data_IF_841433495070
#
_entry.id   IF_841433495070
#
_cell.length_a   1.000
_cell.length_b   1.000
_cell.length_c   1.000
_cell.angle_alpha   90.00
_cell.angle_beta   90.00
_cell.angle_gamma   90.00
#
_symmetry.space_group_name_H-M   'P 1'
#
loop_
_entity.id
_entity.type
_entity.pdbx_description
1 polymer ?
#
# COMPACT_ATOMS: atom_id res chain seq x y z
N UNK A 1 36.05 -1.72 -21.10
CA UNK A 1 35.52 -2.45 -19.58
C UNK A 1 34.19 -2.17 -19.64
N UNK A 2 33.25 -2.55 -20.82
CA UNK A 2 31.60 -2.20 -20.93
C UNK A 2 31.51 -3.25 -22.09
N UNK A 3 32.23 -4.32 -22.85
CA UNK A 3 31.91 -5.24 -23.69
C UNK A 3 31.62 -6.74 -23.12
N UNK A 4 32.47 -6.54 -21.93
CA UNK A 4 32.40 -8.06 -21.26
C UNK A 4 31.21 -8.15 -20.59
N UNK A 5 29.83 -7.08 -19.84
CA UNK A 5 29.01 -7.41 -19.43
C UNK A 5 27.62 -7.12 -20.35
N UNK A 6 27.68 -6.85 -21.67
CA UNK A 6 26.75 -6.73 -22.95
C UNK A 6 27.23 -8.36 -23.58
N UNK A 7 28.26 -9.04 -23.80
CA UNK A 7 28.23 -10.32 -24.06
C UNK A 7 27.89 -10.80 -23.14
N UNK A 8 27.53 -11.25 -21.63
CA UNK A 8 27.26 -11.64 -20.70
C UNK A 8 25.83 -11.52 -20.83
N UNK A 9 25.12 -10.22 -20.74
CA UNK A 9 23.80 -10.48 -21.04
C UNK A 9 22.88 -10.71 -22.20
N UNK A 10 23.83 -10.73 -23.02
CA UNK A 10 23.70 -11.62 -24.86
C UNK A 10 22.79 -13.09 -24.44
N UNK A 11 24.39 -13.60 -23.65
CA UNK A 11 24.34 -15.25 -23.64
C UNK A 11 23.28 -15.49 -22.99
N UNK A 12 22.80 -14.72 -22.15
CA UNK A 12 21.01 -15.10 -20.41
C UNK A 12 19.81 -15.58 -21.73
N UNK A 13 20.06 -14.84 -22.98
CA UNK A 13 18.39 -15.38 -23.48
C UNK A 13 18.78 -16.02 -24.68
N UNK A 14 18.64 -17.24 -23.90
CA UNK A 14 17.65 -18.51 -24.56
C UNK A 14 18.09 -19.57 -23.95
N UNK A 15 16.66 -20.67 -24.03
CA UNK A 15 15.99 -21.72 -23.10
C UNK A 15 16.37 -22.17 -21.68
N UNK A 16 15.23 -21.99 -21.01
CA UNK A 16 14.61 -22.62 -19.75
C UNK A 16 14.20 -24.12 -20.16
N UNK A 17 15.83 -24.87 -19.96
CA UNK A 17 15.70 -26.45 -20.07
C UNK A 17 15.75 -26.42 -19.02
N UNK A 18 14.64 -26.98 -18.08
CA UNK A 18 14.49 -27.60 -16.77
C UNK A 18 15.28 -28.81 -16.70
N UNK A 19 16.30 -28.71 -16.16
CA UNK A 19 17.44 -29.88 -16.17
C UNK A 19 17.34 -30.30 -14.35
N UNK A 20 16.82 -31.58 -14.60
CA UNK A 20 16.37 -32.46 -13.45
C UNK A 20 17.91 -32.74 -11.99
N UNK A 21 18.22 -31.76 -11.79
CA UNK A 21 19.69 -31.21 -11.31
C UNK A 21 19.17 -31.04 -9.34
N UNK A 22 18.06 -30.96 -9.33
CA UNK A 22 17.70 -30.31 -7.94
C UNK A 22 17.52 -31.97 -7.34
N UNK A 23 17.42 -32.65 -7.91
CA UNK A 23 17.64 -33.98 -7.46
C UNK A 23 18.70 -34.77 -6.77
N UNK A 24 19.84 -33.72 -6.82
CA UNK A 24 21.28 -34.16 -6.13
C UNK A 24 21.76 -33.41 -5.24
N UNK A 25 21.00 -32.63 -4.74
CA UNK A 25 21.60 -31.66 -3.36
C UNK A 25 21.65 -32.17 -2.73
N UNK A 26 23.07 -32.39 -1.83
CA UNK A 26 23.19 -32.99 -0.50
C UNK A 26 22.35 -32.14 0.71
N UNK A 27 21.33 -32.68 0.92
CA UNK A 27 21.08 -31.55 2.63
C UNK A 27 21.63 -31.78 4.10
N UNK A 28 22.83 -32.18 3.77
CA UNK A 28 24.05 -31.95 4.69
C UNK A 28 24.65 -30.71 4.49
N UNK A 29 25.01 -30.07 3.55
CA UNK A 29 25.46 -28.62 3.14
C UNK A 29 25.12 -27.60 3.59
N UNK A 30 23.61 -27.57 4.02
CA UNK A 30 22.95 -27.19 4.35
C UNK A 30 23.02 -26.38 5.83
N UNK A 31 23.26 -26.93 6.62
CA UNK A 31 23.28 -26.96 7.96
C UNK A 31 24.37 -25.83 8.92
N UNK A 32 25.06 -25.55 8.61
CA UNK A 32 25.71 -25.26 8.52
C UNK A 32 26.21 -23.44 8.36
N UNK A 33 26.13 -23.12 7.39
CA UNK A 33 26.56 -21.73 6.85
C UNK A 33 25.54 -20.41 6.46
N UNK A 34 24.01 -21.27 6.64
CA UNK A 34 23.24 -19.97 6.71
C UNK A 34 22.25 -20.00 7.91
N UNK A 35 22.23 -21.10 9.07
CA UNK A 35 21.33 -21.20 9.63
C UNK A 35 22.09 -20.80 10.91
N UNK A 36 23.34 -20.10 11.23
CA UNK A 36 23.56 -19.85 12.65
C UNK A 36 23.47 -18.37 12.44
N UNK A 37 23.99 -17.21 11.44
CA UNK A 37 23.91 -16.17 11.60
C UNK A 37 21.98 -15.78 11.31
N UNK A 38 20.75 -16.55 11.24
CA UNK A 38 19.24 -16.37 10.79
C UNK A 38 18.85 -16.54 12.63
N UNK A 39 19.58 -17.96 13.20
CA UNK A 39 19.03 -18.34 14.68
C UNK A 39 19.79 -17.01 15.24
N UNK A 40 20.65 -16.13 15.08
CA UNK A 40 21.11 -15.31 15.99
C UNK A 40 20.37 -13.49 15.34
N UNK A 41 20.42 -13.61 14.12
CA UNK A 41 19.24 -12.20 14.01
C UNK A 41 17.86 -12.69 14.62
N UNK A 42 17.11 -13.72 14.59
CA UNK A 42 15.83 -14.11 15.06
C UNK A 42 15.86 -13.99 16.46
N UNK A 43 16.80 -14.16 17.11
CA UNK A 43 16.67 -13.98 18.80
C UNK A 43 17.35 -12.26 18.87
N UNK A 44 18.16 -11.62 18.54
CA UNK A 44 18.09 -9.82 18.42
C UNK A 44 16.66 -9.44 18.10
N UNK A 45 15.78 -9.98 17.07
CA UNK A 45 14.88 -9.35 16.73
C UNK A 45 13.78 -10.13 17.81
N UNK A 46 13.40 -9.40 18.61
CA UNK A 46 12.37 -9.82 19.95
C UNK A 46 11.03 -9.45 19.12
N UNK A 47 10.43 -10.13 18.05
CA UNK A 47 9.23 -10.04 17.76
C UNK A 47 8.56 -11.26 18.09
N UNK A 48 7.43 -11.27 19.08
CA UNK A 48 6.89 -12.50 19.30
C UNK A 48 6.66 -13.14 17.80
N UNK A 49 7.49 -14.51 18.03
CA UNK A 49 6.95 -15.06 17.33
C UNK A 49 5.77 -16.08 17.25
N UNK A 50 4.73 -15.96 17.01
CA UNK A 50 3.45 -16.94 17.08
C UNK A 50 4.66 -18.41 16.42
N UNK A 51 4.66 -19.05 16.51
CA UNK A 51 5.34 -20.40 15.97
C UNK A 51 3.97 -21.20 16.01
N UNK A 52 3.72 -21.58 14.37
CA UNK A 52 2.46 -22.92 14.09
C UNK A 52 1.82 -23.60 15.25
N UNK A 53 2.57 -23.96 15.94
CA UNK A 53 2.00 -25.07 17.30
C UNK A 53 1.58 -24.34 18.10
N UNK A 54 2.06 -22.80 18.64
CA UNK A 54 1.43 -22.34 19.56
C UNK A 54 0.48 -21.18 19.57
N UNK A 55 -0.71 -21.49 18.69
CA UNK A 55 -2.04 -20.94 18.56
C UNK A 55 -2.47 -21.70 20.15
N UNK A 56 -3.21 -21.12 20.64
CA UNK A 56 -3.98 -21.92 21.42
C UNK A 56 -5.35 -22.46 21.18
N UNK A 57 -5.56 -21.92 19.47
CA UNK A 57 -6.94 -22.30 18.55
C UNK A 57 -6.83 -23.63 18.79
N UNK A 58 -5.55 -24.75 18.70
CA UNK A 58 -5.88 -25.82 17.97
C UNK A 58 -5.86 -26.54 18.46
N UNK A 59 -5.60 -26.20 19.89
CA UNK A 59 -5.99 -27.07 21.22
C UNK A 59 -7.59 -27.15 21.75
N UNK A 60 -8.37 -26.39 21.64
CA UNK A 60 -9.40 -25.75 22.41
C UNK A 60 -11.08 -26.72 21.73
N UNK A 61 -10.44 -26.91 20.61
CA UNK A 61 -11.39 -27.89 19.90
C UNK A 61 -11.65 -29.38 20.17
N UNK A 62 -12.07 -29.29 21.30
CA UNK A 62 -12.73 -30.46 22.62
C UNK A 62 -14.05 -30.30 23.38
N UNK A 63 -14.50 -28.66 23.07
CA UNK A 63 -15.42 -28.45 24.26
C UNK A 63 -16.47 -27.48 24.14
N UNK A 64 -17.46 -27.51 23.25
CA UNK A 64 -18.59 -26.05 23.19
C UNK A 64 -18.28 -25.15 21.94
N UNK A 65 -18.82 -25.57 21.23
CA UNK A 65 -17.91 -24.70 19.56
C UNK A 65 -17.84 -23.70 19.06
N UNK A 66 -19.20 -23.14 20.13
CA UNK A 66 -19.26 -21.42 19.17
C UNK A 66 -18.86 -20.44 20.46
N UNK A 67 -18.82 -20.79 21.33
CA UNK A 67 -18.18 -19.52 22.81
C UNK A 67 -16.80 -19.76 22.42
N UNK A 68 -16.37 -20.92 22.07
CA UNK A 68 -14.45 -21.20 22.09
C UNK A 68 -14.54 -20.40 20.96
N UNK A 69 -15.20 -20.46 19.65
CA UNK A 69 -14.48 -19.59 18.20
C UNK A 69 -14.45 -18.52 18.50
N UNK A 70 -15.57 -18.01 19.30
CA UNK A 70 -15.61 -16.04 19.52
C UNK A 70 -14.54 -15.62 20.36
N UNK A 71 -14.55 -16.45 21.26
CA UNK A 71 -13.24 -16.19 22.30
C UNK A 71 -12.01 -16.17 21.51
N UNK A 72 -11.78 -17.20 20.48
CA UNK A 72 -10.37 -17.35 19.78
C UNK A 72 -10.57 -15.96 18.98
N UNK A 73 -11.22 -15.54 18.07
CA UNK A 73 -11.14 -14.70 16.92
C UNK A 73 -11.25 -13.39 18.14
N UNK A 74 -11.95 -13.03 19.36
CA UNK A 74 -11.49 -11.68 20.35
C UNK A 74 -9.83 -11.95 20.66
N UNK A 75 -9.33 -13.36 21.12
CA UNK A 75 -8.02 -13.27 21.38
C UNK A 75 -7.31 -12.71 20.34
N UNK A 76 -7.65 -13.37 19.28
CA UNK A 76 -6.33 -13.14 18.09
C UNK A 76 -6.74 -11.54 17.67
N UNK A 77 -7.74 -10.93 17.64
CA UNK A 77 -8.25 -9.39 17.58
C UNK A 77 -7.31 -8.45 18.08
N UNK A 78 -7.16 -8.76 19.78
CA UNK A 78 -6.52 -8.51 20.96
C UNK A 78 -5.12 -8.52 20.34
N UNK A 79 -4.73 -9.23 20.24
CA UNK A 79 -3.23 -9.60 20.11
C UNK A 79 -2.75 -8.88 18.44
N UNK A 80 -3.55 -9.00 17.66
CA UNK A 80 -3.27 -8.09 16.59
C UNK A 80 -2.90 -6.77 16.52
N UNK A 81 -4.50 -5.74 17.50
CA UNK A 81 -4.55 -4.62 17.83
C UNK A 81 -3.23 -4.22 18.60
N UNK A 82 -3.12 -5.35 20.09
CA UNK A 82 -1.65 -4.87 20.74
C UNK A 82 -0.04 -4.94 20.16
N UNK A 83 -0.15 -5.63 18.87
CA UNK A 83 1.35 -5.92 18.17
C UNK A 83 1.21 -4.70 16.76
N UNK A 84 -0.55 -4.22 16.55
CA UNK A 84 -0.28 -2.75 15.76
C UNK A 84 -0.05 -1.64 16.38
N UNK A 85 -0.25 -1.60 17.39
CA UNK A 85 0.30 -0.24 18.46
C UNK A 85 1.94 -0.05 18.50
N UNK A 86 2.57 -1.22 17.87
CA UNK A 86 4.21 -1.41 18.51
C UNK A 86 5.02 -1.09 17.01
N UNK A 87 4.95 -1.61 16.10
CA UNK A 87 4.71 -2.55 14.73
C UNK A 87 3.83 -2.15 13.83
N UNK A 88 3.90 -1.64 12.30
CA UNK A 88 3.50 -0.97 11.22
C UNK A 88 3.64 -2.14 10.11
N UNK A 89 4.80 -2.87 10.54
CA UNK A 89 5.17 -3.90 8.96
C UNK A 89 4.05 -4.95 8.54
N UNK A 90 3.61 -5.16 7.64
CA UNK A 90 3.18 -6.27 7.21
C UNK A 90 3.12 -7.44 7.89
N UNK A 91 2.16 -8.09 7.95
CA UNK A 91 1.48 -8.90 8.93
C UNK A 91 0.94 -10.32 8.06
N UNK A 92 1.44 -11.52 8.04
CA UNK A 92 0.65 -12.67 7.04
C UNK A 92 -0.01 -13.02 8.31
N UNK A 93 -0.88 -12.80 8.28
CA UNK A 93 -2.52 -13.41 8.78
C UNK A 93 -2.77 -14.76 8.20
N UNK A 94 -2.36 -15.76 8.90
CA UNK A 94 -2.68 -17.71 8.64
C UNK A 94 -3.76 -17.90 8.90
N UNK A 95 -5.07 -18.16 7.91
CA UNK A 95 -6.01 -19.04 7.79
C UNK A 95 -6.15 -20.25 8.27
N UNK A 96 -6.95 -21.16 9.10
CA UNK A 96 -6.84 -22.40 9.45
C UNK A 96 -7.33 -23.53 8.23
N UNK A 97 -6.86 -24.05 7.51
CA UNK A 97 -6.92 -25.16 6.41
C UNK A 97 -7.12 -26.27 7.18
N UNK A 98 -7.17 -26.40 8.70
CA UNK A 98 -7.61 -28.09 9.23
C UNK A 98 -6.80 -29.00 8.92
N UNK A 99 -5.60 -27.97 8.57
CA UNK A 99 -4.35 -29.09 8.32
C UNK A 99 -3.41 -29.16 9.88
N UNK A 100 -2.32 -30.54 10.34
CA UNK A 100 -2.74 -31.68 9.34
C UNK A 100 -3.92 -32.46 9.70
N UNK A 101 -4.28 -33.17 8.56
CA UNK A 101 -5.10 -34.34 9.08
C UNK A 101 -5.13 -35.38 10.15
N UNK A 102 -6.13 -35.29 10.49
CA UNK A 102 -5.55 -36.49 11.75
C UNK A 102 -5.73 -38.26 11.27
N UNK A 103 -4.59 -38.54 11.55
CA UNK A 103 -4.30 -40.03 10.79
C UNK A 103 -5.28 -41.08 10.14
N UNK A 104 -6.51 -41.33 11.39
CA UNK A 104 -7.86 -41.84 10.61
C UNK A 104 -8.27 -41.19 9.82
N UNK A 105 -8.66 -39.76 8.89
CA UNK A 105 -8.77 -39.58 7.88
C UNK A 105 -7.35 -39.06 6.56
N UNK A 106 -6.69 -39.56 6.97
CA UNK A 106 -4.99 -39.38 5.93
C UNK A 106 -5.09 -40.29 4.75
N UNK A 107 -5.46 -41.52 5.39
CA UNK A 107 -5.87 -42.43 4.37
C UNK A 107 -6.92 -42.95 3.47
N UNK A 108 -7.86 -41.80 3.69
CA UNK A 108 -9.60 -42.18 2.94
C UNK A 108 -9.21 -42.04 1.82
N UNK A 109 -9.75 -42.32 0.56
CA UNK A 109 -9.20 -42.19 -0.92
C UNK A 109 -9.67 -41.02 -1.52
N UNK A 110 -10.29 -39.95 -1.08
CA UNK A 110 -10.91 -38.82 -1.39
C UNK A 110 -10.68 -37.76 -0.61
N UNK A 111 -10.57 -36.68 -1.12
CA UNK A 111 -10.05 -35.49 -0.48
C UNK A 111 -11.49 -35.04 -0.09
N UNK A 112 -12.51 -35.32 -0.34
CA UNK A 112 -14.06 -34.89 -0.19
C UNK A 112 -14.31 -35.66 1.34
N UNK A 113 -13.46 -36.83 2.03
CA UNK A 113 -13.73 -37.12 2.88
C UNK A 113 -12.21 -37.19 3.89
N UNK A 114 -10.87 -36.55 3.04
CA UNK A 114 -9.69 -36.20 3.96
C UNK A 114 -10.76 -35.31 5.91
N UNK A 115 -11.53 -34.71 5.93
CA UNK A 115 -11.81 -34.45 6.62
C UNK A 115 -13.41 -34.63 7.06
N UNK A 116 -13.85 -34.75 8.06
CA UNK A 116 -15.16 -34.73 8.95
C UNK A 116 -15.52 -33.01 8.29
N UNK A 117 -16.71 -33.66 8.47
CA UNK A 117 -18.01 -31.87 7.96
C UNK A 117 -17.67 -31.02 9.24
N UNK A 118 -18.14 -31.34 10.50
CA UNK A 118 -17.97 -30.82 11.40
C UNK A 118 -16.50 -29.85 11.73
N UNK A 119 -15.13 -30.53 11.63
CA UNK A 119 -13.53 -29.99 11.17
C UNK A 119 -13.79 -28.78 10.42
N UNK A 120 -14.09 -28.69 8.95
CA UNK A 120 -14.21 -28.48 7.96
C UNK A 120 -15.53 -26.68 8.34
N UNK A 121 -16.45 -27.07 8.81
CA UNK A 121 -17.21 -25.86 8.78
C UNK A 121 -16.64 -24.99 10.19
N UNK A 122 -15.84 -25.95 10.65
CA UNK A 122 -15.03 -25.08 11.77
C UNK A 122 -14.06 -24.35 11.22
N UNK A 123 -12.82 -24.64 11.02
CA UNK A 123 -11.60 -24.15 9.83
C UNK A 123 -12.60 -23.13 9.07
N UNK A 124 -13.46 -23.75 8.55
CA UNK A 124 -13.91 -22.58 7.22
C UNK A 124 -14.79 -21.23 8.04
N UNK A 125 -14.94 -21.47 9.26
CA UNK A 125 -15.93 -20.45 9.86
C UNK A 125 -14.60 -19.14 11.00
N UNK A 126 -13.49 -20.10 10.91
CA UNK A 126 -12.76 -19.82 11.71
C UNK A 126 -11.99 -18.41 11.04
N UNK A 127 -11.43 -19.30 9.83
CA UNK A 127 -10.86 -18.52 8.37
C UNK A 127 -11.57 -17.34 8.10
N UNK A 128 -12.84 -17.33 8.21
CA UNK A 128 -13.91 -16.32 7.98
C UNK A 128 -13.85 -15.32 8.64
N UNK A 129 -13.75 -15.79 9.85
CA UNK A 129 -13.59 -14.70 11.17
C UNK A 129 -11.79 -13.96 11.22
N UNK A 130 -11.23 -14.81 11.20
CA UNK A 130 -9.58 -14.21 10.73
C UNK A 130 -9.38 -12.76 9.32
N UNK A 131 -10.52 -13.46 8.45
CA UNK A 131 -10.28 -12.58 7.25
C UNK A 131 -10.87 -11.76 7.40
N UNK A 132 -12.27 -11.21 8.18
CA UNK A 132 -12.93 -9.99 8.31
C UNK A 132 -11.86 -9.45 9.77
N UNK A 133 -11.14 -9.96 10.58
CA UNK A 133 -10.23 -8.74 11.15
C UNK A 133 -9.14 -8.50 10.78
N UNK A 134 -8.68 -9.24 9.69
CA UNK A 134 -7.15 -9.03 8.90
C UNK A 134 -8.05 -7.64 8.14
N UNK A 135 -9.17 -7.75 7.54
CA UNK A 135 -9.67 -7.04 6.30
C UNK A 135 -10.17 -5.19 7.24
N UNK A 136 -10.39 -5.42 8.51
CA UNK A 136 -9.91 -4.17 9.43
C UNK A 136 -9.26 -3.45 9.87
N UNK A 137 -7.92 -4.10 9.77
CA UNK A 137 -6.62 -3.64 10.11
C UNK A 137 -5.80 -3.37 9.05
N UNK A 138 -4.40 -2.29 9.37
CA UNK A 138 -4.04 -1.87 7.80
C UNK A 138 -2.54 -2.62 7.92
N UNK A 139 -2.10 -3.38 7.09
CA UNK A 139 -0.80 -3.73 6.90
C UNK A 139 -1.00 -5.35 7.04
N UNK A 140 -1.98 -5.72 6.60
CA UNK A 140 -2.43 -7.25 7.27
C UNK A 140 -2.75 -7.98 5.89
N UNK A 141 -2.04 -8.81 5.57
CA UNK A 141 -2.57 -9.56 4.31
C UNK A 141 -3.18 -10.86 4.71
N UNK A 142 -3.92 -11.57 4.62
CA UNK A 142 -4.80 -12.73 4.75
C UNK A 142 -4.39 -13.79 4.26
N UNK A 143 -3.64 -14.49 4.27
CA UNK A 143 -3.20 -16.10 4.16
C UNK A 143 -4.46 -17.39 3.82
N UNK A 144 -4.71 -16.83 2.97
CA UNK A 144 -6.09 -18.10 2.95
C UNK A 144 -5.34 -19.52 2.90
N UNK A 145 -5.22 -20.30 3.64
CA UNK A 145 -5.27 -21.35 3.84
C UNK A 145 -5.64 -23.29 3.30
N UNK A 146 -7.17 -22.26 3.29
CA UNK A 146 -8.13 -23.60 2.79
C UNK A 146 -8.32 -23.85 1.44
N UNK A 147 -7.81 -22.41 0.67
CA UNK A 147 -7.98 -22.26 -0.81
C UNK A 147 -6.64 -23.11 -1.51
N UNK A 148 -5.57 -22.69 -0.67
CA UNK A 148 -4.37 -23.26 -0.28
C UNK A 148 -3.91 -24.81 -0.40
N UNK A 149 -4.64 -25.31 0.67
CA UNK A 149 -4.60 -26.78 0.47
C UNK A 149 -5.84 -27.39 -0.48
N UNK A 150 -7.07 -26.53 -0.82
CA UNK A 150 -7.89 -27.16 -1.64
C UNK A 150 -6.80 -27.15 -3.62
N UNK A 151 -6.00 -26.42 -3.67
CA UNK A 151 -5.11 -26.09 -4.76
C UNK A 151 -4.44 -27.09 -4.59
N UNK A 152 -3.76 -27.70 -4.01
CA UNK A 152 -2.88 -28.58 -3.83
C UNK A 152 -3.13 -30.14 -3.50
N UNK A 153 -4.63 -30.14 -2.97
CA UNK A 153 -5.04 -30.80 -2.89
C UNK A 153 -5.10 -31.57 -1.31
N UNK A 154 -5.67 -31.50 -0.45
CA UNK A 154 -5.45 -32.14 0.82
C UNK A 154 -4.52 -33.00 0.92
N UNK A 155 -4.43 -34.25 0.89
CA UNK A 155 -3.61 -35.43 0.90
C UNK A 155 -2.70 -35.21 0.33
N UNK A 156 -2.46 -34.99 -0.99
CA UNK A 156 -1.03 -33.95 -1.03
C UNK A 156 0.24 -33.16 0.16
N UNK A 157 -0.96 -32.20 0.20
CA UNK A 157 -0.39 -31.28 1.42
C UNK A 157 -0.22 -31.70 2.69
N UNK A 158 -0.93 -32.80 3.06
CA UNK A 158 -0.69 -33.44 4.27
C UNK A 158 0.54 -34.27 4.53
N UNK A 159 1.10 -34.55 2.98
CA UNK A 159 2.50 -35.82 2.85
C UNK A 159 3.67 -35.04 3.89
N UNK A 160 4.29 -35.80 4.82
CA UNK A 160 5.30 -35.72 4.91
C UNK A 160 6.51 -34.75 4.14
N UNK A 161 7.22 -34.16 4.06
CA UNK A 161 8.21 -33.25 3.16
C UNK A 161 9.85 -34.09 4.21
N UNK A 162 9.82 -33.80 5.22
CA UNK A 162 10.95 -34.37 5.74
C UNK A 162 10.23 -35.66 7.11
N UNK A 163 11.13 -36.95 7.07
CA UNK A 163 10.86 -37.77 7.90
C UNK A 163 11.34 -38.20 9.43
N UNK A 164 11.40 -37.87 10.03
CA UNK A 164 12.59 -37.88 11.29
C UNK A 164 12.00 -37.06 12.85
N UNK A 165 12.68 -37.65 13.67
CA UNK A 165 12.74 -37.01 14.92
C UNK A 165 13.34 -35.45 15.10
N UNK A 166 14.59 -35.35 14.63
CA UNK A 166 15.70 -33.78 14.51
C UNK A 166 14.89 -32.79 13.78
N UNK A 167 13.87 -32.79 13.03
CA UNK A 167 13.49 -31.83 12.74
C UNK A 167 12.20 -31.22 13.59
N UNK A 168 12.21 -31.78 15.06
CA UNK A 168 10.82 -31.06 15.87
C UNK A 168 11.30 -29.73 16.21
N UNK A 169 12.25 -29.51 15.91
CA UNK A 169 12.18 -27.59 16.03
C UNK A 169 12.44 -26.43 14.91
N UNK A 170 12.23 -27.63 13.49
CA UNK A 170 12.31 -26.67 12.31
C UNK A 170 11.05 -25.65 12.27
N UNK A 171 12.07 -24.56 11.96
CA UNK A 171 11.21 -22.95 11.86
C UNK A 171 10.45 -23.14 10.34
N UNK A 172 9.67 -24.53 10.08
CA UNK A 172 9.89 -24.57 8.33
C UNK A 172 8.29 -25.67 8.42
N UNK A 173 7.53 -25.63 7.22
CA UNK A 173 6.35 -27.10 7.50
C UNK A 173 6.82 -28.24 7.11
N UNK A 174 7.10 -29.06 7.77
CA UNK A 174 7.10 -30.15 7.20
C UNK A 174 6.37 -31.15 6.69
N UNK A 175 5.11 -30.28 5.95
CA UNK A 175 4.53 -31.26 5.33
C UNK A 175 4.52 -30.05 3.39
N UNK A 176 4.01 -31.27 2.51
CA UNK A 176 4.12 -30.75 0.85
C UNK A 176 3.13 -29.32 1.51
N UNK A 177 2.46 -29.06 2.36
CA UNK A 177 1.51 -28.08 2.15
C UNK A 177 2.25 -26.29 2.49
N UNK A 178 3.80 -26.31 3.01
CA UNK A 178 4.90 -25.91 2.89
C UNK A 178 4.96 -25.06 1.32
N UNK A 179 4.64 -25.79 0.16
CA UNK A 179 5.02 -25.43 -0.56
C UNK A 179 4.35 -24.59 -1.86
N UNK A 180 2.54 -25.00 -1.13
CA UNK A 180 1.66 -23.90 -1.31
C UNK A 180 1.68 -22.54 -1.22
N UNK A 181 1.98 -22.99 0.38
CA UNK A 181 1.96 -21.39 1.16
C UNK A 181 3.17 -20.66 0.68
N UNK A 182 4.74 -20.92 0.51
CA UNK A 182 5.64 -20.40 -0.29
C UNK A 182 5.15 -20.18 -1.34
N UNK A 183 4.88 -20.49 -2.39
CA UNK A 183 3.87 -19.68 -3.69
C UNK A 183 3.17 -17.62 -3.07
N UNK A 184 2.42 -18.25 -2.10
CA UNK A 184 1.55 -16.56 -1.40
C UNK A 184 2.33 -16.40 -0.81
N UNK A 185 3.58 -16.30 0.04
CA UNK A 185 4.79 -15.96 0.40
C UNK A 185 5.57 -14.81 -0.54
N UNK A 186 5.51 -15.42 -1.61
CA UNK A 186 6.23 -15.14 -3.05
C UNK A 186 5.46 -14.01 -3.52
N UNK A 187 4.45 -14.45 -3.51
CA UNK A 187 3.66 -13.24 -4.28
C UNK A 187 3.39 -11.68 -3.58
N UNK A 188 3.78 -11.95 -1.79
CA UNK A 188 3.49 -10.74 -0.97
C UNK A 188 4.99 -10.12 -1.32
N UNK A 189 5.88 -11.08 -1.27
CA UNK A 189 7.09 -10.41 -1.06
C UNK A 189 7.98 -9.74 -2.53
N UNK A 190 7.08 -10.71 -3.67
CA UNK A 190 7.15 -9.70 -5.19
C UNK A 190 6.28 -8.53 -5.21
N UNK A 191 5.32 -8.07 -4.75
CA UNK A 191 4.35 -7.39 -4.18
C UNK A 191 5.00 -6.06 -3.84
N UNK A 192 6.00 -6.34 -2.59
CA UNK A 192 6.21 -5.77 -1.43
C UNK A 192 7.42 -4.70 -2.53
N UNK A 193 8.42 -5.61 -3.45
CA UNK A 193 9.51 -4.98 -3.87
C UNK A 193 9.32 -4.30 -5.00
N UNK A 194 8.38 -5.01 -6.04
CA UNK A 194 7.46 -4.38 -7.30
C UNK A 194 6.64 -3.10 -6.64
N UNK A 195 5.95 -2.50 -5.25
CA UNK A 195 5.12 -1.59 -5.24
C UNK A 195 5.92 -1.05 -4.22
N UNK A 196 7.30 -0.79 -4.10
CA UNK A 196 7.34 0.16 -3.01
C UNK A 196 7.78 1.62 -3.06
N UNK A 197 7.00 2.30 -1.92
CA UNK A 197 7.06 3.67 -2.26
C UNK A 197 5.96 3.96 -3.36
N UNK A 198 5.04 3.38 -4.27
CA UNK A 198 4.33 3.95 -4.79
C UNK A 198 2.96 4.34 -4.30
N UNK A 199 2.97 5.59 -4.86
CA UNK A 199 1.68 6.87 -4.25
C UNK A 199 0.80 7.11 -5.40
N UNK A 200 0.84 7.00 -7.03
CA UNK A 200 0.28 7.37 -7.69
C UNK A 200 -0.04 6.05 -9.07
N UNK A 201 -1.18 5.34 -9.19
CA UNK A 201 -1.10 4.96 -10.19
C UNK A 201 -2.15 6.06 -11.37
N UNK A 202 -1.58 6.10 -12.19
CA UNK A 202 -1.74 5.95 -13.90
C UNK A 202 -2.17 5.10 -14.43
N UNK A 203 -3.43 5.60 -15.24
CA UNK A 203 -3.93 4.39 -15.87
C UNK A 203 -4.91 4.86 -17.20
N UNK A 204 -4.56 4.32 -17.89
CA UNK A 204 -5.04 4.34 -19.29
C UNK A 204 -6.61 3.66 -19.77
N UNK A 205 -7.25 4.20 -20.15
CA UNK A 205 -9.12 3.41 -20.07
C UNK A 205 -9.33 2.70 -20.75
N UNK A 206 -9.06 2.80 -22.16
CA UNK A 206 -9.77 1.75 -23.47
C UNK A 206 -8.71 0.19 -23.36
N UNK A 207 -9.33 -0.70 -23.10
CA UNK A 207 -9.50 -2.14 -22.79
C UNK A 207 -8.39 -1.97 -21.61
N UNK A 208 -8.45 -1.40 -21.01
CA UNK A 208 -7.85 -1.47 -19.54
C UNK A 208 -9.08 -1.13 -18.28
N UNK A 209 -9.91 -0.40 -18.64
CA UNK A 209 -10.93 0.00 -17.61
C UNK A 209 -12.37 -0.29 -17.81
N UNK A 210 -12.52 -0.49 -19.74
CA UNK A 210 -13.33 -1.73 -20.38
C UNK A 210 -12.59 -2.29 -21.50
N UNK A 211 -13.61 -3.31 -22.20
CA UNK A 211 -13.03 -3.37 -23.44
C UNK A 211 -13.91 -2.81 -24.45
N UNK A 212 -12.79 -2.47 -25.14
CA UNK A 212 -13.16 -1.81 -26.61
C UNK A 212 -13.12 0.13 -26.38
N UNK A 213 -13.34 0.90 -27.58
CA UNK A 213 -13.36 1.91 -27.84
C UNK A 213 -14.55 2.75 -27.80
N UNK A 214 -14.95 3.62 -26.20
CA UNK A 214 -15.94 4.01 -25.98
C UNK A 214 -16.82 4.85 -26.71
N UNK A 215 -16.03 5.65 -28.14
CA UNK A 215 -16.43 6.64 -29.13
C UNK A 215 -17.24 5.50 -29.71
N UNK A 216 -17.22 4.46 -30.19
CA UNK A 216 -17.33 3.76 -31.32
C UNK A 216 -18.58 3.09 -30.88
N UNK A 217 -19.16 2.73 -29.73
CA UNK A 217 -20.29 2.17 -29.11
C UNK A 217 -20.27 2.03 -27.78
N UNK A 218 -20.96 0.59 -27.47
CA UNK A 218 -21.11 -0.01 -25.83
C UNK A 218 -20.00 -0.56 -25.57
N UNK A 219 -19.02 -0.46 -24.73
CA UNK A 219 -18.50 -1.24 -24.26
C UNK A 219 -18.58 -2.33 -22.86
N UNK A 220 -17.44 -3.22 -22.90
CA UNK A 220 -17.92 -3.50 -21.43
C UNK A 220 -16.87 -3.67 -20.32
N UNK A 221 -17.89 -2.90 -19.24
CA UNK A 221 -16.72 -2.49 -18.20
C UNK A 221 -15.86 -3.43 -17.27
N UNK A 222 -14.70 -3.35 -17.01
CA UNK A 222 -13.90 -4.21 -16.11
C UNK A 222 -14.47 -3.37 -14.34
N UNK A 223 -15.29 -3.74 -14.15
CA UNK A 223 -16.13 -3.29 -12.74
C UNK A 223 -15.03 -3.69 -11.66
N UNK A 224 -14.47 -4.98 -11.60
CA UNK A 224 -13.56 -5.18 -10.47
C UNK A 224 -11.88 -4.61 -10.48
N UNK A 225 -11.53 -3.98 -11.69
CA UNK A 225 -10.07 -3.41 -12.09
C UNK A 225 -11.07 -1.72 -11.28
N UNK A 226 -11.71 -1.44 -11.84
CA UNK A 226 -12.12 -0.12 -11.28
C UNK A 226 -12.71 0.31 -9.68
N UNK A 227 -13.27 -1.00 -9.09
CA UNK A 227 -13.63 -0.81 -7.78
C UNK A 227 -12.47 -1.82 -6.91
N UNK A 228 -11.55 -1.90 -7.92
CA UNK A 228 -10.37 -1.90 -6.58
C UNK A 228 -9.47 -0.46 -7.24
N UNK A 229 -9.20 0.19 -8.03
CA UNK A 229 -8.80 1.56 -7.92
C UNK A 229 -9.14 2.20 -7.14
N UNK A 230 -10.67 2.52 -7.18
CA UNK A 230 -11.36 2.93 -6.40
C UNK A 230 -10.85 2.61 -4.76
N UNK A 231 -10.86 1.68 -4.39
CA UNK A 231 -10.33 1.17 -3.18
C UNK A 231 -8.81 1.62 -2.67
N UNK A 232 -8.01 1.32 -3.82
CA UNK A 232 -6.29 2.56 -3.71
C UNK A 232 -6.59 3.36 -3.09
N UNK A 233 -7.62 3.90 -4.07
CA UNK A 233 -7.54 5.92 -3.93
C UNK A 233 -8.04 6.27 -2.24
N UNK A 234 -9.40 5.62 -1.80
CA UNK A 234 -9.71 5.67 -0.69
C UNK A 234 -8.96 5.73 0.62
N UNK A 235 -7.52 4.72 0.36
CA UNK A 235 -6.85 4.72 0.85
C UNK A 235 -5.34 5.09 1.06
N UNK A 236 -5.70 6.27 -0.38
CA UNK A 236 -4.17 7.34 -0.32
C UNK A 236 -3.89 7.16 -1.49
N UNK A 237 -4.23 6.55 -2.30
CA UNK A 237 -3.20 6.63 -3.25
C UNK A 237 -3.55 7.34 -4.46
N UNK A 238 -3.14 8.05 -5.03
CA UNK A 238 -3.78 8.71 -6.27
C UNK A 238 -3.65 8.07 -7.81
N UNK A 239 -5.00 8.50 -8.67
CA UNK A 239 -5.22 8.21 -9.20
C UNK A 239 -4.78 9.12 -10.65
N UNK A 240 -4.15 8.97 -11.35
CA UNK A 240 -4.22 9.90 -12.68
C UNK A 240 -4.68 9.04 -14.34
N UNK A 241 -5.78 9.82 -14.60
CA UNK A 241 -6.10 9.25 -16.00
C UNK A 241 -5.06 9.67 -16.95
N UNK A 242 -4.40 8.94 -17.83
CA UNK A 242 -3.31 9.21 -19.05
C UNK A 242 -4.11 8.48 -19.94
N UNK A 243 -5.18 8.83 -20.82
CA UNK A 243 -5.50 8.29 -21.87
C UNK A 243 -5.67 9.28 -23.12
N UNK A 244 -5.46 8.61 -24.48
CA UNK A 244 -5.62 8.89 -25.67
C UNK A 244 -7.52 8.74 -25.81
N UNK A 245 -8.08 10.01 -25.61
CA UNK A 245 -9.54 9.62 -26.07
C UNK A 245 -10.06 11.34 -26.13
N UNK A 246 -11.62 11.05 -26.54
CA UNK A 246 -11.78 12.27 -26.37
C UNK A 246 -13.02 12.30 -25.13
N UNK A 247 -12.28 13.42 -24.05
CA UNK A 247 -13.48 13.92 -23.00
C UNK A 247 -14.70 13.84 -22.55
N UNK A 248 -15.26 14.26 -23.85
CA UNK A 248 -16.82 13.90 -24.52
C UNK A 248 -17.60 12.99 -24.46
N UNK A 249 -16.23 11.86 -24.87
CA UNK A 249 -16.65 10.83 -25.40
C UNK A 249 -17.54 9.47 -23.87
N UNK A 250 -16.82 10.30 -23.17
CA UNK A 250 -16.42 9.16 -21.86
C UNK A 250 -17.89 9.42 -21.06
N UNK A 251 -18.18 8.29 -20.84
CA UNK A 251 -19.75 8.00 -20.58
C UNK A 251 -19.74 7.34 -18.91
N UNK A 252 -18.96 8.35 -18.01
CA UNK A 252 -19.12 8.61 -16.53
C UNK A 252 -19.81 7.60 -15.63
N UNK A 253 -20.92 7.71 -16.12
CA UNK A 253 -22.57 7.20 -15.33
C UNK A 253 -22.43 5.67 -16.06
N UNK A 254 -21.57 5.11 -16.85
CA UNK A 254 -21.61 3.62 -16.71
C UNK A 254 -20.48 3.26 -15.48
N UNK A 255 -19.48 4.29 -15.43
CA UNK A 255 -18.17 3.45 -14.37
C UNK A 255 -18.53 3.60 -12.97
N UNK A 256 -17.51 2.59 -12.27
CA UNK A 256 -17.75 2.68 -11.24
C UNK A 256 -16.60 4.01 -10.73
N UNK A 257 -15.64 4.49 -11.19
CA UNK A 257 -14.87 5.38 -11.11
C UNK A 257 -15.38 6.34 -11.64
N UNK A 258 -15.49 7.70 -10.65
CA UNK A 258 -15.74 9.05 -11.28
C UNK A 258 -14.58 9.87 -11.65
N UNK A 259 -15.03 11.27 -12.03
CA UNK A 259 -14.09 12.00 -12.45
C UNK A 259 -12.98 12.56 -11.39
N UNK A 260 -14.28 12.43 -10.10
CA UNK A 260 -13.69 13.24 -8.76
C UNK A 260 -12.72 12.20 -7.60
N UNK A 261 -12.34 11.12 -8.38
CA UNK A 261 -11.99 9.84 -7.91
C UNK A 261 -10.18 10.07 -8.46
N UNK A 262 -10.15 10.84 -9.43
CA UNK A 262 -8.69 11.08 -10.45
C UNK A 262 -8.06 12.25 -9.02
N UNK A 263 -6.88 12.57 -9.61
CA UNK A 263 -5.68 13.56 -8.92
C UNK A 263 -6.02 14.46 -10.38
N UNK A 264 -5.67 14.07 -11.29
CA UNK A 264 -5.49 14.53 -12.55
C UNK A 264 -6.00 13.93 -13.58
N UNK A 265 -7.06 14.19 -14.80
CA UNK A 265 -7.54 13.91 -15.89
C UNK A 265 -7.01 14.05 -16.34
N UNK A 266 -6.15 13.57 -17.34
CA UNK A 266 -4.83 13.58 -19.05
C UNK A 266 -5.36 12.98 -19.61
N UNK A 267 -6.48 13.78 -20.65
CA UNK A 267 -7.69 12.70 -21.63
C UNK A 267 -7.32 13.85 -22.62
N UNK A 268 -6.63 13.18 -23.83
CA UNK A 268 -5.82 13.74 -24.80
C UNK A 268 -5.55 13.29 -25.83
N UNK A 269 -4.52 13.87 -26.57
CA UNK A 269 -4.10 13.32 -27.94
C UNK A 269 -2.37 13.61 -27.65
N UNK A 270 -1.77 14.25 -26.11
CA UNK A 270 -0.05 13.99 -26.40
C UNK A 270 0.12 12.77 -25.88
N UNK A 271 1.60 13.00 -25.82
CA UNK A 271 2.51 11.61 -25.78
C UNK A 271 2.41 11.42 -24.15
N UNK A 272 1.92 10.43 -23.45
CA UNK A 272 1.76 9.77 -22.60
C UNK A 272 3.28 10.10 -21.50
N UNK A 273 4.80 9.61 -22.16
CA UNK A 273 5.79 9.91 -21.46
C UNK A 273 5.75 11.15 -21.32
N UNK A 274 5.14 12.83 -22.19
CA UNK A 274 5.37 13.96 -21.79
C UNK A 274 4.19 14.49 -20.85
N UNK A 275 3.12 13.64 -20.83
CA UNK A 275 2.06 13.79 -20.30
C UNK A 275 2.47 13.48 -18.47
N UNK A 276 3.42 12.40 -18.37
CA UNK A 276 3.38 11.72 -17.19
C UNK A 276 4.35 12.71 -16.56
N UNK A 277 5.37 13.26 -17.46
CA UNK A 277 6.12 13.89 -16.74
C UNK A 277 6.33 15.26 -16.08
N UNK A 278 5.32 15.75 -16.70
CA UNK A 278 4.18 17.34 -16.19
C UNK A 278 3.18 16.96 -15.29
N UNK A 279 3.04 15.79 -14.87
CA UNK A 279 1.68 15.42 -13.92
C UNK A 279 2.81 15.02 -12.86
N UNK A 280 3.76 14.27 -12.69
CA UNK A 280 4.96 14.09 -11.70
C UNK A 280 5.15 15.71 -11.39
N UNK A 281 5.75 16.61 -12.07
CA UNK A 281 6.31 17.91 -11.71
C UNK A 281 5.25 18.40 -10.59
N UNK A 282 3.79 18.51 -11.69
CA UNK A 282 2.10 18.97 -11.03
C UNK A 282 2.03 18.30 -9.64
N UNK A 283 2.33 17.10 -8.78
CA UNK A 283 2.02 16.56 -8.40
C UNK A 283 3.39 16.82 -7.22
N UNK A 284 4.13 17.09 -7.29
CA UNK A 284 5.76 17.39 -7.11
C UNK A 284 6.10 16.17 -5.98
N UNK A 285 6.33 14.91 -7.00
CA UNK A 285 6.19 13.58 -6.78
C UNK A 285 7.43 12.96 -7.88
N UNK A 286 8.30 12.76 -6.85
CA UNK A 286 9.01 11.68 -8.20
C UNK A 286 8.58 10.78 -9.03
N UNK A 287 9.10 10.22 -10.18
CA UNK A 287 8.26 9.55 -11.22
C UNK A 287 8.73 8.39 -10.71
N UNK A 288 9.63 7.75 -9.38
CA UNK A 288 9.90 6.40 -9.13
C UNK A 288 8.43 6.47 -7.86
N UNK A 289 7.14 7.07 -7.67
CA UNK A 289 6.66 6.72 -7.13
C UNK A 289 5.20 6.39 -7.80
N UNK A 290 5.32 6.28 -9.13
CA UNK A 290 4.52 6.18 -10.07
C UNK A 290 4.45 4.64 -10.67
N UNK A 291 2.92 3.59 -11.08
CA UNK A 291 2.51 3.05 -11.69
C UNK A 291 2.16 3.18 -13.04
N UNK A 292 2.29 3.00 -14.15
CA UNK A 292 1.59 3.46 -14.98
C UNK A 292 0.47 2.14 -15.86
N UNK A 293 -0.76 1.88 -15.47
CA UNK A 293 -1.27 0.61 -16.23
C UNK A 293 -1.59 1.03 -18.20
N UNK A 294 -1.23 0.16 -18.95
CA UNK A 294 -1.49 0.65 -20.36
C UNK A 294 -1.93 -0.87 -20.84
N UNK A 295 -2.75 -1.19 -21.72
CA UNK A 295 -3.05 -2.19 -22.65
C UNK A 295 -1.97 -2.48 -23.75
N UNK A 296 -1.71 -1.29 -24.54
CA UNK A 296 -1.48 -1.15 -25.87
C UNK A 296 0.50 -1.28 -25.28
N UNK A 297 1.57 -2.13 -25.63
CA UNK A 297 2.76 -2.26 -25.27
C UNK A 297 3.79 -1.44 -26.52
N UNK A 298 2.85 -0.34 -27.03
CA UNK A 298 3.81 0.34 -27.94
C UNK A 298 3.89 1.73 -27.41
N UNK A 299 2.87 2.06 -26.61
CA UNK A 299 2.89 3.02 -25.32
C UNK A 299 3.50 2.50 -23.93
N UNK A 300 3.24 1.61 -23.57
CA UNK A 300 4.21 0.94 -22.86
C UNK A 300 5.43 1.28 -23.44
N UNK A 301 6.04 0.84 -24.14
CA UNK A 301 7.72 0.83 -24.54
C UNK A 301 8.24 1.99 -24.30
N UNK A 302 7.31 3.36 -25.27
CA UNK A 302 7.24 4.48 -25.69
C UNK A 302 7.56 5.24 -23.37
N UNK A 303 6.94 4.87 -22.59
CA UNK A 303 6.62 5.32 -21.11
C UNK A 303 8.37 4.63 -21.02
N UNK A 304 8.27 3.32 -20.69
CA UNK A 304 9.50 2.93 -20.36
C UNK A 304 10.80 3.37 -20.76
N UNK A 305 10.82 3.51 -21.72
CA UNK A 305 12.40 4.13 -22.83
C UNK A 305 12.28 5.33 -22.14
N UNK A 306 11.68 6.55 -21.94
CA UNK A 306 11.47 7.81 -21.81
C UNK A 306 11.80 8.12 -20.59
N UNK A 307 11.12 6.83 -19.60
CA UNK A 307 10.68 7.42 -18.03
C UNK A 307 10.69 6.45 -17.66
N UNK A 308 12.48 5.85 -17.23
CA UNK A 308 12.96 4.58 -16.95
C UNK A 308 12.35 3.91 -15.37
N UNK A 309 12.07 5.70 -14.55
CA UNK A 309 11.72 5.16 -13.45
C UNK A 309 10.52 5.43 -13.06
N UNK A 310 9.38 5.24 -14.14
CA UNK A 310 8.16 4.99 -13.76
C UNK A 310 8.17 3.29 -13.97
N UNK A 311 7.21 2.81 -12.62
CA UNK A 311 6.97 1.39 -13.10
C UNK A 311 5.85 1.14 -14.01
N UNK A 312 6.60 0.45 -15.69
CA UNK A 312 5.15 0.36 -16.34
C UNK A 312 4.57 -1.14 -16.31
N UNK A 313 3.44 -1.85 -16.37
CA UNK A 313 2.69 -2.91 -16.27
C UNK A 313 1.71 -2.87 -17.38
N UNK A 314 1.37 -3.90 -17.39
CA UNK A 314 0.62 -4.34 -18.74
C UNK A 314 -0.56 -4.90 -18.04
N UNK A 315 -1.36 -3.66 -18.48
CA UNK A 315 -3.35 -3.57 -17.95
C UNK A 315 -4.03 -5.26 -18.22
N UNK A 316 -4.00 -5.79 -19.20
CA UNK A 316 -4.10 -6.96 -19.75
C UNK A 316 -3.63 -8.31 -18.71
N UNK A 317 -2.71 -8.52 -18.51
CA UNK A 317 -2.18 -9.17 -17.61
C UNK A 317 -2.94 -9.28 -15.99
N UNK A 318 -3.54 -10.46 -15.58
CA UNK A 318 -3.70 -11.02 -14.84
C UNK A 318 -3.47 -10.45 -13.34
N UNK A 319 -1.70 -11.14 -13.34
CA UNK A 319 -1.03 -10.34 -12.77
C UNK A 319 -0.71 -9.41 -12.16
N UNK A 320 -0.92 -8.06 -13.10
CA UNK A 320 -0.95 -7.05 -12.57
C UNK A 320 -1.81 -6.47 -11.63
N UNK A 321 -3.22 -6.71 -11.66
CA UNK A 321 -4.56 -6.50 -10.95
C UNK A 321 -4.13 -7.47 -9.37
N UNK A 322 -3.64 -8.53 -9.47
CA UNK A 322 -3.55 -9.22 -8.05
C UNK A 322 -2.50 -9.22 -7.45
N UNK A 323 -1.43 -8.05 -7.98
CA UNK A 323 -0.61 -7.17 -7.45
C UNK A 323 -0.73 -6.22 -6.87
N UNK A 324 -1.29 -5.60 -7.54
CA UNK A 324 -2.16 -3.83 -6.91
C UNK A 324 -3.22 -4.66 -5.77
N UNK A 325 -3.94 -5.66 -5.60
CA UNK A 325 -4.45 -5.90 -5.17
C UNK A 325 -4.27 -6.28 -2.87
N UNK A 326 -2.27 -6.03 -3.58
CA UNK A 326 -1.48 -6.64 -2.11
C UNK A 326 -1.29 -5.43 -1.76
N UNK A 327 -1.42 -4.11 -2.59
CA UNK A 327 -1.01 -2.79 -2.03
C UNK A 327 -1.89 -2.32 -0.41
N UNK A 328 -2.68 -2.51 -0.16
CA UNK A 328 -3.48 -2.10 1.28
C UNK A 328 -2.69 -3.09 1.99
N UNK A 329 -1.93 -3.80 1.96
CA UNK A 329 -0.78 -4.96 3.25
C UNK A 329 0.20 -4.08 2.89
N UNK A 330 0.50 -3.28 2.42
CA UNK A 330 2.38 -3.15 2.20
C UNK A 330 1.85 -1.63 3.43
N UNK A 331 3.57 -1.57 4.21
CA UNK A 331 3.87 -0.66 5.29
C UNK A 331 3.28 0.93 5.11
N UNK A 332 3.36 1.39 3.25
CA UNK A 332 3.36 3.16 3.06
C UNK A 332 2.16 2.90 2.36
N UNK A 333 1.18 1.95 2.44
CA UNK A 333 -0.47 2.42 2.19
C UNK A 333 -0.94 2.80 3.25
N UNK A 334 -1.21 4.14 3.44
CA UNK A 334 -1.41 4.61 4.74
C UNK A 334 -2.66 4.97 4.78
N UNK A 335 -4.11 4.22 5.22
CA UNK A 335 -5.31 5.16 5.31
C UNK A 335 -5.71 5.86 6.17
N UNK A 336 -4.64 7.17 6.02
CA UNK A 336 -5.22 8.12 7.60
C UNK A 336 -6.36 8.85 6.86
N UNK A 337 -7.07 9.67 7.90
CA UNK A 337 -8.16 11.08 7.28
C UNK A 337 -7.50 11.52 6.19
N UNK A 338 -6.23 11.84 6.30
CA UNK A 338 -5.69 12.91 5.61
C UNK A 338 -5.24 12.16 4.37
N UNK A 339 -4.93 11.27 4.17
CA UNK A 339 -4.88 10.48 2.86
C UNK A 339 -5.92 10.46 2.16
N UNK A 340 -7.03 10.01 2.69
CA UNK A 340 -8.68 10.29 1.91
C UNK A 340 -8.59 11.54 1.36
N UNK A 341 -8.40 12.75 2.24
CA UNK A 341 -8.36 13.98 1.84
C UNK A 341 -7.28 14.47 0.71
N UNK A 342 -6.03 13.48 0.44
CA UNK A 342 -5.00 14.15 -0.37
C UNK A 342 -5.56 14.51 -1.67
N UNK A 343 -6.69 13.42 -2.40
CA UNK A 343 -6.86 13.33 -3.77
C UNK A 343 -7.48 14.81 -4.27
N UNK A 344 -8.03 15.27 -3.12
CA UNK A 344 -9.05 16.53 -2.95
C UNK A 344 -7.85 17.81 -3.06
N UNK A 345 -6.82 17.47 -2.18
CA UNK A 345 -6.05 18.32 -2.09
C UNK A 345 -4.75 18.80 -3.43
N UNK A 346 -4.53 17.45 -3.68
CA UNK A 346 -3.96 17.66 -5.13
C UNK A 346 -4.39 17.85 -5.87
N UNK A 347 -5.87 17.75 -5.84
CA UNK A 347 -6.82 18.50 -7.51
C UNK A 347 -6.73 20.10 -7.19
N UNK A 348 -6.88 20.43 -5.93
CA UNK A 348 -7.02 22.11 -5.99
C UNK A 348 -5.75 22.32 -6.12
N UNK A 349 -4.41 21.81 -5.75
CA UNK A 349 -3.47 22.22 -6.20
C UNK A 349 -3.26 22.41 -7.48
N UNK A 350 -3.74 21.47 -8.10
CA UNK A 350 -3.41 21.10 -9.81
C UNK A 350 -4.14 21.69 -10.51
N UNK A 351 -5.85 22.33 -10.19
CA UNK A 351 -6.24 23.77 -10.96
C UNK A 351 -5.60 25.23 -10.39
N UNK A 352 -5.06 25.14 -9.57
CA UNK A 352 -4.66 26.51 -8.90
C UNK A 352 -3.53 26.43 -9.85
N UNK A 353 -2.38 25.39 -10.08
CA UNK A 353 -1.07 25.55 -11.16
C UNK A 353 -1.53 25.53 -12.67
N UNK A 354 -2.73 25.27 -12.87
CA UNK A 354 -3.12 25.29 -14.36
C UNK A 354 -3.56 26.86 -14.64
N UNK A 355 -4.47 27.65 -13.59
CA UNK A 355 -4.87 28.72 -13.52
C UNK A 355 -3.49 29.81 -13.65
N UNK A 356 -2.45 29.46 -12.20
CA UNK A 356 -1.42 30.03 -12.88
C UNK A 356 -0.52 30.02 -13.78
N UNK A 357 -0.66 28.52 -14.75
CA UNK A 357 0.07 28.90 -15.40
C UNK A 357 -0.66 29.61 -17.28
N UNK A 358 -2.05 29.84 -16.92
CA UNK A 358 -2.99 30.53 -17.92
C UNK A 358 -2.61 31.79 -17.70
N UNK A 359 -2.54 32.12 -16.39
CA UNK A 359 -2.30 34.06 -16.39
C UNK A 359 -0.69 34.42 -16.49
N UNK A 360 0.21 33.16 -16.05
CA UNK A 360 1.86 33.38 -16.09
C UNK A 360 2.40 33.41 -17.24
N UNK A 361 1.63 32.85 -18.48
CA UNK A 361 2.06 33.37 -20.23
C UNK A 361 1.10 34.42 -20.37
N UNK A 362 0.65 34.86 -19.89
CA UNK A 362 -0.40 36.32 -20.12
C UNK A 362 0.12 37.45 -19.54
N UNK A 363 0.46 37.45 -18.31
CA UNK A 363 0.65 38.49 -17.23
C UNK A 363 1.68 38.49 -16.03
N UNK A 364 1.75 39.73 -15.77
CA UNK A 364 2.79 39.78 -14.83
C UNK A 364 2.09 39.15 -13.08
N UNK A 365 3.03 38.90 -12.29
CA UNK A 365 2.83 38.54 -10.91
C UNK A 365 1.94 38.65 -10.38
N UNK A 366 1.02 40.18 -10.23
CA UNK A 366 0.49 40.47 -9.66
C UNK A 366 -1.07 40.18 -10.15
N UNK A 367 -1.27 39.72 -11.65
CA UNK A 367 -2.82 39.20 -12.02
C UNK A 367 -2.67 37.43 -11.77
N UNK A 368 -1.70 36.85 -11.03
CA UNK A 368 -1.82 35.68 -10.80
C UNK A 368 -2.31 35.86 -9.51
N UNK A 369 -1.89 36.81 -8.77
CA UNK A 369 -2.24 36.72 -7.06
C UNK A 369 -4.02 37.24 -7.14
N UNK A 370 -4.12 38.19 -7.98
CA UNK A 370 -5.52 38.43 -8.02
C UNK A 370 -6.40 37.34 -8.61
N UNK A 371 -6.48 36.63 -9.94
CA UNK A 371 -6.79 35.51 -10.12
C UNK A 371 -7.04 34.27 -8.98
N UNK A 372 -5.58 34.53 -8.00
CA UNK A 372 -6.19 33.41 -6.64
C UNK A 372 -7.27 33.59 -5.62
N UNK A 373 -7.44 35.26 -5.71
CA UNK A 373 -8.36 35.67 -4.46
C UNK A 373 -7.96 35.49 -3.39
N UNK A 374 -6.81 35.65 -2.63
CA UNK A 374 -6.18 35.37 -1.62
C UNK A 374 -6.91 36.10 -0.47
N UNK A 375 -7.68 35.45 0.76
CA UNK A 375 -8.49 36.04 1.85
C UNK A 375 -7.12 35.39 2.91
N UNK A 376 -6.93 35.99 4.06
CA UNK A 376 -5.98 36.00 4.61
C UNK A 376 -6.86 36.43 6.24
N UNK A 377 -7.16 35.20 7.00
CA UNK A 377 -7.22 35.24 8.68
C UNK A 377 -6.46 35.39 9.39
N UNK A 378 -6.54 36.04 10.33
CA UNK A 378 -5.56 36.46 11.41
C UNK A 378 -6.66 36.33 12.89
N UNK A 379 -5.81 35.82 13.70
CA UNK A 379 -6.63 35.75 14.99
C UNK A 379 -5.28 35.18 16.12
N UNK A 380 -5.53 35.67 17.39
CA UNK A 380 -4.83 35.05 18.24
C UNK A 380 -4.68 33.52 18.62
N UNK A 381 -3.69 33.35 19.32
CA UNK A 381 -3.62 31.87 18.68
C UNK A 381 -4.32 30.88 19.60
N UNK A 382 -5.20 29.96 19.43
CA UNK A 382 -6.09 29.12 20.26
C UNK A 382 -5.35 27.40 20.52
N UNK A 383 -5.69 26.97 21.84
CA UNK A 383 -4.70 25.95 22.46
C UNK A 383 -4.56 24.65 21.42
N UNK A 384 -5.27 24.95 20.61
CA UNK A 384 -5.68 23.28 19.38
C UNK A 384 -4.24 23.27 18.72
N UNK A 385 -3.83 24.60 18.12
CA UNK A 385 -3.45 25.40 17.28
C UNK A 385 -2.03 25.33 18.15
N UNK A 386 -0.99 25.15 18.84
CA UNK A 386 -0.42 25.59 19.59
C UNK A 386 0.94 24.02 18.98
N UNK A 387 0.33 22.95 18.70
CA UNK A 387 1.61 22.06 17.72
C UNK A 387 2.11 22.49 16.77
N UNK A 388 0.65 22.64 16.07
CA UNK A 388 1.39 23.25 14.93
C UNK A 388 2.30 24.65 14.44
N UNK A 389 2.23 25.60 15.58
CA UNK A 389 2.63 26.80 15.88
C UNK A 389 4.56 26.53 16.25
N UNK A 390 4.13 25.52 17.08
CA UNK A 390 5.62 24.74 17.39
C UNK A 390 6.52 24.43 16.66
N UNK A 391 5.93 23.37 15.78
CA UNK A 391 6.39 22.84 14.38
C UNK A 391 6.58 23.79 13.47
N UNK A 392 6.41 24.86 12.99
CA UNK A 392 6.57 26.32 12.20
C UNK A 392 7.10 26.84 12.36
N UNK A 393 7.68 27.11 13.87
CA UNK A 393 8.32 27.83 14.62
C UNK A 393 10.17 27.50 14.67
N UNK A 394 9.73 25.57 14.57
CA UNK A 394 10.85 24.61 15.08
C UNK A 394 11.87 24.41 13.11
N UNK A 395 10.93 24.66 12.12
CA UNK A 395 11.43 24.47 10.71
C UNK A 395 12.24 25.53 10.35
N UNK A 396 13.30 25.13 9.94
CA UNK A 396 14.19 25.95 8.83
C UNK A 396 13.54 26.70 7.67
N UNK A 397 13.21 27.07 7.27
CA UNK A 397 12.41 27.64 6.09
C UNK A 397 13.07 29.38 5.86
N UNK A 398 12.83 29.30 4.33
CA UNK A 398 13.27 30.97 3.70
C UNK A 398 12.23 31.70 4.16
N UNK A 399 11.26 31.60 5.22
CA UNK A 399 10.34 32.99 5.60
C UNK A 399 10.65 33.40 7.15
N UNK A 400 11.46 32.19 7.94
CA UNK A 400 11.56 32.02 9.16
C UNK A 400 12.77 33.18 9.51
N UNK A 401 11.92 34.50 9.75
CA UNK A 401 13.00 35.57 9.94
C UNK A 401 13.80 35.82 11.26
N UNK A 402 13.20 35.01 11.84
CA UNK A 402 13.86 35.23 13.46
C UNK A 402 14.94 34.12 13.71
N UNK A 403 15.13 33.06 13.10
CA UNK A 403 15.53 32.04 13.40
C UNK A 403 15.20 31.27 14.50
N UNK A 404 14.10 31.74 15.35
CA UNK A 404 14.56 31.58 17.10
C UNK A 404 13.93 29.90 17.78
N UNK A 405 13.97 29.26 18.00
CA UNK A 405 13.66 27.94 18.12
C UNK A 405 12.47 27.84 19.58
N UNK A 406 11.60 28.14 19.57
CA UNK A 406 10.60 28.57 20.76
C UNK A 406 10.53 26.81 21.21
N UNK A 407 10.06 26.95 22.73
CA UNK A 407 9.29 25.50 23.21
C UNK A 407 8.08 25.88 23.43
N UNK A 408 7.53 24.83 23.89
CA UNK A 408 5.93 24.92 23.80
C UNK A 408 5.15 25.97 24.80
N UNK A 409 5.95 25.52 25.62
CA UNK A 409 5.99 26.46 27.22
C UNK A 409 5.80 27.81 26.71
N UNK A 410 7.13 28.40 26.17
CA UNK A 410 7.65 29.58 25.79
C UNK A 410 6.33 30.08 24.91
N UNK A 411 5.23 29.41 24.35
CA UNK A 411 4.28 30.05 23.05
C UNK A 411 3.04 30.27 23.69
N UNK A 412 2.82 29.58 25.10
CA UNK A 412 1.90 29.89 26.47
C UNK A 412 2.37 30.48 26.73
N UNK A 413 3.59 31.45 27.28
CA UNK A 413 3.71 32.33 28.19
C UNK A 413 2.94 33.76 28.22
N UNK A 414 2.15 34.20 29.00
CA UNK A 414 1.41 35.37 29.39
C UNK A 414 2.50 36.52 28.89
N UNK A 415 3.91 36.87 29.06
CA UNK A 415 4.31 37.88 28.49
C UNK A 415 4.58 38.06 26.77
N UNK A 416 3.18 36.79 26.34
CA UNK A 416 4.06 36.77 24.77
C UNK A 416 2.89 36.34 24.51
N UNK A 417 2.58 37.32 22.95
CA UNK A 417 1.17 37.75 21.88
C UNK A 417 1.68 36.75 20.85
N UNK A 418 0.98 35.50 20.67
CA UNK A 418 0.78 34.91 19.24
C UNK A 418 -0.38 35.04 18.91
N UNK A 419 0.38 35.22 17.81
CA UNK A 419 -1.24 35.63 16.31
C UNK A 419 -0.55 34.36 15.45
N UNK A 420 -1.65 33.97 14.72
CA UNK A 420 -2.04 33.02 13.32
C UNK A 420 -2.42 33.66 12.47
N UNK A 421 -1.96 33.21 11.07
CA UNK A 421 -2.85 33.43 10.03
C UNK A 421 -2.88 32.50 9.25
N UNK A 422 -4.14 32.12 8.66
CA UNK A 422 -4.88 31.17 7.94
C UNK A 422 -5.00 31.87 6.67
N UNK A 423 -4.47 31.24 5.38
CA UNK A 423 -4.12 31.66 4.43
C UNK A 423 -5.59 30.49 2.89
N UNK A 424 -6.20 31.09 2.88
CA UNK A 424 -7.32 30.50 1.28
C UNK A 424 -7.28 31.32 0.05
N UNK A 425 -7.17 31.03 -1.10
CA UNK A 425 -7.34 30.91 -1.93
C UNK A 425 -9.15 30.72 -2.69
N UNK A 426 -9.28 30.52 -3.81
CA UNK A 426 -10.61 30.44 -4.37
C UNK A 426 -10.75 28.96 -4.67
N UNK A 427 -9.65 28.14 -4.74
CA UNK A 427 -9.60 26.56 -4.83
C UNK A 427 -9.46 26.46 -3.38
N UNK A 428 -9.18 26.61 -2.39
CA UNK A 428 -9.12 25.69 -1.14
C UNK A 428 -8.10 26.55 -0.03
N UNK A 429 -8.04 26.17 1.06
CA UNK A 429 -7.19 26.46 1.91
C UNK A 429 -5.57 26.08 2.07
N UNK A 430 -4.94 26.97 2.24
CA UNK A 430 -3.37 26.58 2.81
C UNK A 430 -3.13 26.19 3.84
N UNK A 431 -4.43 26.48 5.13
CA UNK A 431 -3.85 25.81 6.18
C UNK A 431 -3.20 27.05 7.08
N UNK A 432 -2.25 27.01 8.44
CA UNK A 432 -2.02 27.90 9.30
C UNK A 432 -0.50 28.27 8.36
N UNK A 433 -0.43 29.37 7.59
CA UNK A 433 0.82 30.24 7.13
C UNK A 433 1.65 30.84 8.09
N UNK A 434 1.09 31.75 8.54
CA UNK A 434 1.75 32.80 9.84
C UNK A 434 1.75 32.22 11.09
N UNK A 435 3.19 32.78 11.54
CA UNK A 435 2.49 32.43 13.36
C UNK A 435 3.96 34.27 13.51
N UNK A 436 3.10 35.52 13.91
CA UNK A 436 3.91 36.35 14.32
C UNK A 436 3.68 36.15 16.15
N UNK A 437 5.00 36.65 16.28
CA UNK A 437 5.07 36.96 17.84
C UNK A 437 5.66 38.05 18.17
N UNK A 438 5.01 38.78 19.60
CA UNK A 438 4.87 40.01 19.97
C UNK A 438 5.32 39.34 21.55
N UNK A 439 6.48 40.17 22.09
CA UNK A 439 7.02 39.82 23.30
C UNK A 439 6.08 41.21 23.96
N UNK A 440 5.02 41.26 24.94
CA UNK A 440 4.82 42.41 25.72
C UNK A 440 6.10 42.85 26.70
N UNK A 441 6.59 43.74 27.17
CA UNK A 441 7.11 44.66 27.79
C UNK A 441 6.06 44.74 28.54
N UNK A 442 6.09 43.79 29.99
CA UNK A 442 5.48 44.38 31.21
C UNK A 442 5.80 45.41 31.71
N UNK A 443 5.46 46.66 31.57
CA UNK A 443 5.97 47.78 32.32
C UNK A 443 6.09 47.56 33.67
N UNK A 444 7.17 47.40 34.56
CA UNK A 444 7.76 47.43 35.68
C UNK A 444 7.36 48.74 36.28
N UNK A 445 6.37 48.26 37.85
CA UNK A 445 6.59 49.70 38.48
C UNK A 445 7.61 50.30 38.77
N UNK A 446 7.45 51.43 37.78
CA UNK A 446 8.34 53.03 38.33
C UNK A 446 7.29 53.83 39.87
N UNK A 447 7.98 52.96 40.97
CA UNK A 447 7.46 53.57 42.00
C UNK A 447 8.87 53.15 43.27
N UNK A 448 9.80 53.83 43.03
CA UNK A 448 10.05 53.79 44.20
C UNK A 448 11.10 55.56 44.47
#
# INVERSE_FOLDING_TARGET
>A
MNDALAAAWRTAQARVAVTDEWRSFPSEALDRQYYRPLTALAQRAAAPQVTYDGLPIYRLLRAGERALLTQALDQARRFLLQLRERDDRTLLLHGVSGLPLPRRFAWLPSDRWAMPKRLRDLAAALSEGLREIAAQLPHVWFVDEIAVAQQLGYRVANRPIVTGRPFAEALFHRRRFGFGLAGTYLEVVRAYDRLRGVKVIAVDFDNTLWDGVMAEGPVRHYRDRQALLKRLQEGGILLVAVSKNDPKAIRWNEMVLQPEDFAVLAIGWELKPTTLAEIAAQLNLGLDAFVFLDDNPTERGLVASHLPQVRVWDACDPETWRTLAILPALPWYSQTAEARQRTAMYRVQALRQQAVRAYGDQGSDTAVLEALQLEMRVHRMREPELARVHELTARTNQFNTTTIRYRSEELTDPGRQVWVGYLQDRFGDYGLVLVWLRVVETAADDEA
#
